data_IF_694133915372
#
_entry.id   IF_694133915372
#
_cell.length_a   1.000
_cell.length_b   1.000
_cell.length_c   1.000
_cell.angle_alpha   90.00
_cell.angle_beta   90.00
_cell.angle_gamma   90.00
#
_symmetry.space_group_name_H-M   'P 1'
#
loop_
_entity.id
_entity.type
_entity.pdbx_description
1 polymer ?
#
# COMPACT_ATOMS: atom_id res chain seq x y z
N UNK A 1 -14.49 -15.92 -15.99
CA UNK A 1 -14.15 -14.74 -16.64
C UNK A 1 -13.25 -13.66 -15.74
N UNK A 2 -11.92 -13.68 -15.86
CA UNK A 2 -11.00 -12.99 -14.96
C UNK A 2 -11.34 -11.34 -15.11
N UNK A 3 -11.59 -10.49 -14.26
CA UNK A 3 -12.17 -9.11 -14.65
C UNK A 3 -10.63 -8.18 -15.48
N UNK A 4 -9.95 -8.92 -15.22
CA UNK A 4 -9.15 -8.21 -16.31
C UNK A 4 -8.82 -8.43 -17.57
N UNK A 5 -9.30 -9.55 -17.84
CA UNK A 5 -9.47 -9.81 -19.52
C UNK A 5 -9.88 -8.34 -20.30
N UNK A 6 -11.21 -7.78 -20.20
CA UNK A 6 -11.89 -6.05 -20.44
C UNK A 6 -10.90 -5.20 -20.77
N UNK A 7 -9.71 -5.51 -20.15
CA UNK A 7 -8.28 -4.19 -20.08
C UNK A 7 -7.45 -4.43 -20.99
N UNK A 8 -7.06 -4.20 -22.01
CA UNK A 8 -6.14 -4.61 -22.91
C UNK A 8 -4.61 -4.35 -21.88
N UNK A 9 -4.74 -3.16 -21.42
CA UNK A 9 -3.29 -2.42 -20.71
C UNK A 9 -3.34 -2.69 -19.62
N UNK A 10 -3.67 -3.72 -18.70
CA UNK A 10 -3.71 -4.45 -17.40
C UNK A 10 -3.58 -5.40 -17.80
N UNK A 11 -2.45 -5.72 -16.85
CA UNK A 11 -1.51 -7.11 -16.51
C UNK A 11 -1.79 -7.99 -15.52
N UNK A 12 -2.02 -8.49 -15.40
CA UNK A 12 -2.19 -9.70 -13.52
C UNK A 12 -1.08 -10.26 -13.08
N UNK A 13 -0.60 -9.70 -12.33
CA UNK A 13 0.60 -10.34 -11.68
C UNK A 13 0.22 -11.15 -10.39
N UNK A 14 0.39 -12.50 -10.42
CA UNK A 14 0.32 -13.79 -9.48
C UNK A 14 1.47 -13.95 -8.17
N UNK A 15 0.50 -13.47 -7.06
CA UNK A 15 1.89 -13.39 -5.98
C UNK A 15 1.53 -14.73 -5.49
N UNK A 16 2.79 -15.57 -4.92
CA UNK A 16 2.68 -16.51 -3.74
C UNK A 16 2.09 -16.62 -2.82
N UNK A 17 1.43 -17.74 -2.46
CA UNK A 17 0.38 -17.71 -0.82
C UNK A 17 1.80 -17.79 -0.09
N UNK A 18 1.13 -16.94 1.08
CA UNK A 18 2.09 -16.35 2.38
C UNK A 18 3.94 -15.85 2.05
N UNK A 19 3.45 -14.88 1.17
CA UNK A 19 4.70 -14.18 0.32
C UNK A 19 4.54 -12.51 1.17
N UNK A 20 4.08 -11.92 1.98
CA UNK A 20 3.91 -10.46 2.18
C UNK A 20 5.58 -9.93 1.88
N UNK A 21 6.18 -9.81 1.58
CA UNK A 21 7.67 -9.37 1.18
C UNK A 21 7.56 -9.27 0.13
N UNK A 22 6.64 -10.08 -1.05
CA UNK A 22 6.55 -9.06 -2.70
C UNK A 22 5.87 -8.44 -2.61
N UNK A 23 4.11 -8.36 -1.97
CA UNK A 23 3.45 -7.82 -1.66
C UNK A 23 4.46 -6.28 -1.39
N UNK A 24 4.23 -5.25 -2.43
CA UNK A 24 4.80 -3.83 -2.16
C UNK A 24 4.33 -3.26 -1.25
N UNK A 25 2.28 -3.15 -1.46
CA UNK A 25 1.19 -2.63 0.19
C UNK A 25 1.64 -2.97 1.45
N UNK A 26 1.96 -4.08 1.75
CA UNK A 26 2.84 -4.15 3.05
C UNK A 26 4.15 -3.56 3.46
N UNK A 27 4.33 -2.71 2.90
CA UNK A 27 6.23 -1.66 3.08
C UNK A 27 4.98 -0.16 3.72
N UNK A 28 4.14 0.15 2.49
CA UNK A 28 3.48 1.12 3.08
C UNK A 28 2.72 1.19 4.33
N UNK A 29 1.85 -0.05 4.88
CA UNK A 29 1.58 -0.35 5.73
C UNK A 29 2.16 -0.07 7.10
N UNK A 30 3.38 -0.85 7.03
CA UNK A 30 4.54 -0.57 8.01
C UNK A 30 5.03 0.45 7.91
N UNK A 31 4.87 1.48 7.07
CA UNK A 31 5.00 2.86 7.60
C UNK A 31 4.35 3.61 8.10
N UNK A 32 2.85 3.53 7.75
CA UNK A 32 2.08 3.97 8.30
C UNK A 32 1.72 3.61 9.78
N UNK A 33 1.89 3.02 9.78
CA UNK A 33 2.07 2.00 11.39
C UNK A 33 2.56 2.52 11.98
N UNK A 34 4.14 2.79 11.59
CA UNK A 34 5.08 2.94 12.34
C UNK A 34 5.46 4.39 12.56
N UNK A 35 5.14 5.51 11.72
CA UNK A 35 5.41 7.36 11.93
C UNK A 35 3.73 7.80 12.45
N UNK A 36 2.72 6.82 12.01
CA UNK A 36 1.46 7.81 12.44
C UNK A 36 0.52 7.31 13.39
N UNK A 37 0.08 6.02 13.18
CA UNK A 37 -0.57 4.94 14.54
C UNK A 37 -0.01 4.39 15.26
N UNK A 38 1.16 4.06 15.63
CA UNK A 38 1.54 3.93 16.56
C UNK A 38 1.58 4.29 18.32
N UNK A 39 2.05 3.62 19.21
CA UNK A 39 1.08 4.37 20.34
C UNK A 39 0.38 5.07 20.48
N UNK A 40 -0.68 5.27 19.77
CA UNK A 40 -1.94 6.05 20.09
C UNK A 40 -3.19 5.71 20.55
N UNK A 41 -4.00 5.63 21.20
CA UNK A 41 -4.90 5.40 22.07
C UNK A 41 -5.95 6.55 20.67
N UNK A 42 -7.58 5.29 20.15
CA UNK A 42 -8.27 6.01 19.98
C UNK A 42 -9.49 6.43 20.38
N UNK A 43 -9.78 7.25 20.35
CA UNK A 43 -11.37 7.39 21.03
C UNK A 43 -12.60 6.22 20.29
N UNK A 44 -12.43 6.39 19.31
CA UNK A 44 -13.97 5.73 18.57
C UNK A 44 -13.69 5.54 17.01
N UNK A 45 -14.14 4.91 16.22
CA UNK A 45 -14.18 4.57 15.07
C UNK A 45 -13.66 5.43 14.21
N UNK A 46 -14.21 7.20 14.63
CA UNK A 46 -13.98 7.97 13.95
C UNK A 46 -12.82 8.66 14.06
N UNK A 47 -12.13 8.74 14.78
CA UNK A 47 -10.58 8.83 14.71
C UNK A 47 -9.76 8.11 14.61
N UNK A 48 -10.31 6.24 14.90
CA UNK A 48 -9.29 5.99 13.34
C UNK A 48 -9.29 6.58 12.26
N UNK A 49 -10.24 6.64 11.52
CA UNK A 49 -10.45 6.52 9.98
C UNK A 49 -9.89 7.95 10.03
N UNK A 50 -10.22 9.27 10.77
CA UNK A 50 -9.57 10.47 10.81
C UNK A 50 -8.09 10.66 10.41
N UNK A 51 -7.38 9.80 11.62
CA UNK A 51 -6.06 9.39 11.64
C UNK A 51 -5.36 8.96 10.38
N UNK A 52 -5.98 7.81 9.96
CA UNK A 52 -5.88 6.63 8.82
C UNK A 52 -6.19 7.79 8.28
N UNK A 53 -6.78 8.67 7.56
CA UNK A 53 -7.02 9.64 6.10
C UNK A 53 -5.76 10.50 6.23
N UNK A 54 -5.75 10.85 7.43
CA UNK A 54 -4.63 11.79 7.40
C UNK A 54 -3.32 11.47 6.80
N UNK A 55 -2.84 10.18 7.76
CA UNK A 55 -1.82 9.27 7.52
C UNK A 55 -1.82 9.40 5.70
N UNK A 56 -2.78 8.74 5.32
CA UNK A 56 -2.62 8.48 4.01
C UNK A 56 -2.50 9.69 3.35
N UNK A 57 -3.25 11.15 3.29
CA UNK A 57 -3.09 12.38 3.27
C UNK A 57 -1.47 12.58 2.75
N UNK A 58 -0.71 12.33 3.98
CA UNK A 58 0.84 12.87 3.73
C UNK A 58 1.70 12.08 3.27
N UNK A 59 1.27 10.29 3.42
CA UNK A 59 1.90 9.51 2.38
C UNK A 59 1.77 9.60 1.11
N UNK A 60 0.74 9.84 0.60
CA UNK A 60 0.47 10.22 -0.92
C UNK A 60 1.09 11.64 -1.19
N UNK A 61 1.29 12.54 -0.64
CA UNK A 61 2.08 13.62 -1.32
C UNK A 61 3.23 13.35 -1.40
N UNK A 62 3.90 12.74 -0.91
CA UNK A 62 5.42 12.42 -1.03
C UNK A 62 5.55 11.54 -2.08
N UNK A 63 5.44 11.61 -3.34
CA UNK A 63 5.51 10.70 -4.56
C UNK A 63 6.76 9.93 -4.50
N UNK A 64 8.02 10.54 -4.27
CA UNK A 64 9.31 9.94 -3.82
C UNK A 64 9.32 8.71 -3.32
N UNK A 65 8.75 8.82 -2.31
CA UNK A 65 8.83 8.18 -1.47
C UNK A 65 7.75 6.88 -1.62
N UNK A 66 6.82 7.54 -1.95
CA UNK A 66 5.71 6.10 -2.31
C UNK A 66 6.59 5.04 -3.67
N UNK A 67 6.91 5.65 -4.55
CA UNK A 67 7.64 5.09 -5.73
C UNK A 67 8.70 4.52 -4.94
N UNK A 68 9.75 4.83 -4.26
CA UNK A 68 10.68 4.11 -3.62
C UNK A 68 10.20 2.82 -3.04
N UNK A 69 8.77 2.80 -1.63
CA UNK A 69 8.62 1.65 -1.45
C UNK A 69 7.84 0.39 -2.17
N UNK A 70 7.57 1.21 -3.31
CA UNK A 70 6.30 0.53 -3.97
C UNK A 70 7.13 -0.46 -4.95
N UNK A 71 8.24 0.45 -5.57
CA UNK A 71 9.21 -0.17 -6.40
C UNK A 71 10.26 -1.48 -6.29
N UNK A 72 9.60 -2.78 -7.36
CA UNK A 72 10.74 -4.06 -6.98
C UNK A 72 11.24 -4.35 -8.19
N UNK A 73 12.19 -4.74 -8.47
CA UNK A 73 12.69 -5.01 -9.44
C UNK A 73 12.35 -6.17 -10.29
N UNK A 74 12.00 -7.57 -9.12
CA UNK A 74 11.35 -8.51 -9.91
C UNK A 74 9.73 -8.08 -10.65
N UNK A 75 9.08 -7.31 -10.51
CA UNK A 75 7.56 -6.81 -11.12
C UNK A 75 7.72 -6.30 -12.36
N UNK A 76 9.07 -5.80 -13.15
CA UNK A 76 9.33 -5.40 -13.70
C UNK A 76 8.85 -6.49 -15.32
N UNK A 77 7.94 -6.28 -15.64
CA UNK A 77 7.38 -6.79 -16.77
C UNK A 77 8.18 -6.98 -18.29
N UNK A 78 8.80 -7.30 -19.09
CA UNK A 78 10.13 -7.59 -19.90
C UNK A 78 8.65 -7.47 -21.44
#
# INVERSE_FOLDING_TARGET
MECADDFPNLSLIKLPPYSPELNPIEQVWSWLRQHVLANRSFKDYDDILDACTSAWKHFIADVERVMSLCSRDWIKLT
#
